data_IF_958048164063
#
_entry.id   IF_958048164063
#
_cell.length_a   1.000
_cell.length_b   1.000
_cell.length_c   1.000
_cell.angle_alpha   90.00
_cell.angle_beta   90.00
_cell.angle_gamma   90.00
#
_symmetry.space_group_name_H-M   'P 1'
#
loop_
_entity.id
_entity.type
_entity.pdbx_description
1 polymer ?
#
# COMPACT_ATOMS: atom_id res chain seq x y z
N UNK A 1 13.70 -15.35 -18.60
CA UNK A 1 13.60 -16.22 -17.73
C UNK A 1 15.44 -16.58 -17.37
N UNK A 2 15.77 -15.70 -16.26
CA UNK A 2 16.94 -15.90 -15.81
C UNK A 2 17.17 -17.35 -14.55
N UNK A 3 18.17 -18.26 -14.81
CA UNK A 3 18.71 -19.07 -13.96
C UNK A 3 18.83 -18.39 -12.60
N UNK A 4 19.35 -17.29 -12.64
CA UNK A 4 20.17 -16.36 -11.53
C UNK A 4 19.07 -16.27 -10.78
N UNK A 5 17.66 -16.02 -10.97
CA UNK A 5 16.76 -15.65 -10.18
C UNK A 5 16.09 -16.86 -9.75
N UNK A 6 16.06 -18.28 -10.19
CA UNK A 6 15.64 -19.09 -9.94
C UNK A 6 16.04 -19.79 -8.84
N UNK A 7 17.75 -19.82 -8.92
CA UNK A 7 18.76 -20.02 -7.55
C UNK A 7 18.45 -19.50 -6.45
N UNK A 8 18.13 -18.03 -6.92
CA UNK A 8 17.99 -17.25 -5.47
C UNK A 8 16.88 -17.21 -4.76
N UNK A 9 15.62 -17.93 -5.45
CA UNK A 9 14.38 -18.25 -4.88
C UNK A 9 14.49 -19.42 -4.52
N UNK A 10 15.82 -20.12 -4.35
CA UNK A 10 15.16 -21.55 -3.90
C UNK A 10 16.37 -21.59 -2.47
N UNK A 11 17.28 -20.40 -2.36
CA UNK A 11 17.78 -19.98 -0.93
C UNK A 11 17.08 -18.85 -0.04
N UNK A 12 16.44 -18.14 -0.68
CA UNK A 12 16.05 -16.85 -0.39
C UNK A 12 14.26 -17.00 -1.01
N UNK A 13 13.69 -17.54 -0.50
CA UNK A 13 12.48 -17.18 -0.82
C UNK A 13 11.32 -16.40 -0.18
N UNK A 14 11.06 -15.78 -1.00
CA UNK A 14 9.71 -14.33 -0.96
C UNK A 14 9.14 -14.69 0.25
N UNK A 15 8.97 -13.69 1.29
CA UNK A 15 8.54 -13.82 2.34
C UNK A 15 7.57 -12.73 2.61
N UNK A 16 6.41 -12.81 3.73
CA UNK A 16 5.03 -12.25 3.93
C UNK A 16 5.98 -10.94 4.71
N UNK A 17 5.91 -9.16 4.26
CA UNK A 17 6.51 -8.45 5.14
C UNK A 17 5.85 -7.97 6.55
N UNK A 18 4.73 -8.61 6.70
CA UNK A 18 3.85 -8.94 7.70
C UNK A 18 3.50 -10.04 8.93
N UNK A 19 4.07 -11.04 8.62
CA UNK A 19 4.45 -12.19 9.68
C UNK A 19 5.47 -12.41 9.32
N UNK A 20 5.94 -12.56 8.07
CA UNK A 20 7.30 -13.52 7.96
C UNK A 20 7.56 -14.95 7.10
N UNK A 21 6.32 -15.53 7.33
CA UNK A 21 6.23 -16.84 6.52
C UNK A 21 6.38 -16.61 5.02
N UNK A 22 6.91 -17.60 4.34
CA UNK A 22 6.92 -17.93 2.63
C UNK A 22 5.48 -17.50 2.25
N UNK A 23 6.12 -16.71 1.09
CA UNK A 23 4.79 -16.55 -0.05
C UNK A 23 4.76 -17.24 -0.95
N UNK A 24 3.67 -17.92 -1.12
CA UNK A 24 3.28 -18.52 -2.30
C UNK A 24 3.08 -18.39 -3.90
N UNK A 25 2.86 -19.12 -4.92
CA UNK A 25 2.71 -18.66 -6.14
C UNK A 25 1.64 -18.06 -6.38
N UNK A 26 1.48 -16.65 -6.85
CA UNK A 26 0.29 -15.88 -6.75
C UNK A 26 -0.22 -15.01 -5.58
N UNK A 27 0.52 -15.14 -4.37
CA UNK A 27 0.35 -14.65 -3.67
C UNK A 27 0.10 -12.82 -3.62
N UNK A 28 1.72 -12.64 -4.38
CA UNK A 28 2.20 -11.41 -4.52
C UNK A 28 3.09 -10.88 -3.19
N UNK A 29 2.85 -9.71 -2.58
CA UNK A 29 3.70 -8.95 -1.66
C UNK A 29 3.42 -9.53 -0.13
N UNK A 30 1.94 -9.90 -0.03
CA UNK A 30 1.14 -10.12 0.82
C UNK A 30 0.85 -11.71 1.02
N UNK A 31 0.78 -12.69 2.23
CA UNK A 31 0.14 -14.02 2.15
C UNK A 31 -1.40 -13.87 2.20
N UNK A 32 -2.37 -14.98 2.10
CA UNK A 32 -3.62 -14.36 2.00
C UNK A 32 -3.79 -14.05 3.17
N UNK A 33 -3.50 -14.95 4.03
CA UNK A 33 -4.19 -14.64 5.72
C UNK A 33 -3.78 -13.24 5.97
N UNK A 34 -2.40 -12.97 5.85
CA UNK A 34 -2.28 -11.27 6.54
C UNK A 34 -3.48 -10.53 5.37
N UNK A 35 -3.68 -10.51 4.39
CA UNK A 35 -4.75 -9.80 3.65
C UNK A 35 -6.03 -9.92 4.13
N UNK A 36 -6.48 -10.95 4.58
CA UNK A 36 -7.46 -11.32 5.15
C UNK A 36 -7.88 -10.64 6.18
N UNK A 37 -6.59 -10.82 7.43
CA UNK A 37 -6.37 -10.30 8.92
C UNK A 37 -6.11 -8.94 9.23
N UNK A 38 -5.85 -8.32 7.59
CA UNK A 38 -5.64 -6.68 7.57
C UNK A 38 -6.47 -6.10 8.35
N UNK A 39 -6.29 -4.87 9.16
CA UNK A 39 -7.27 -3.66 9.74
C UNK A 39 -7.52 -2.86 8.73
N UNK A 40 -8.09 -3.30 8.04
CA UNK A 40 -9.40 -2.50 6.70
C UNK A 40 -10.01 -1.47 7.45
N UNK A 41 -9.97 -0.46 7.09
CA UNK A 41 -11.12 0.24 7.59
C UNK A 41 -12.56 0.67 6.92
N UNK A 42 -12.60 0.16 5.71
CA UNK A 42 -14.16 -0.02 4.60
C UNK A 42 -14.44 1.35 3.96
N UNK A 43 -13.28 2.66 4.54
CA UNK A 43 -13.70 4.04 4.43
C UNK A 43 -14.17 4.48 2.91
N UNK A 44 -12.91 3.63 1.89
CA UNK A 44 -13.47 3.50 0.35
C UNK A 44 -14.89 3.29 -0.26
N UNK A 45 -15.49 2.40 0.70
CA UNK A 45 -16.96 2.08 0.28
C UNK A 45 -17.95 3.06 0.37
N UNK A 46 -17.56 4.14 1.20
CA UNK A 46 -19.11 4.82 1.80
C UNK A 46 -18.18 6.00 1.44
N UNK A 47 -18.92 7.19 0.90
CA UNK A 47 -18.85 8.92 0.79
C UNK A 47 -18.53 9.19 2.29
N UNK A 48 -19.53 9.09 3.09
CA UNK A 48 -19.76 9.51 4.43
C UNK A 48 -19.34 8.70 5.11
N UNK A 49 -17.56 8.51 5.51
CA UNK A 49 -16.80 7.99 6.61
C UNK A 49 -16.52 9.10 7.35
N UNK A 50 -15.49 8.52 8.65
CA UNK A 50 -15.64 9.67 9.67
C UNK A 50 -14.14 10.12 9.33
N UNK A 51 -13.18 9.90 8.29
CA UNK A 51 -12.51 10.74 8.09
C UNK A 51 -13.17 11.20 7.10
N UNK A 52 -13.61 11.40 6.07
CA UNK A 52 -14.36 12.28 4.86
C UNK A 52 -14.83 13.59 5.81
N UNK A 53 -15.50 13.39 6.88
CA UNK A 53 -16.25 14.20 7.58
C UNK A 53 -15.82 14.89 8.75
N UNK A 54 -14.35 14.74 8.81
CA UNK A 54 -13.54 15.60 9.54
C UNK A 54 -12.77 16.46 8.70
N UNK A 55 -12.18 15.92 7.70
CA UNK A 55 -11.14 16.64 6.81
C UNK A 55 -12.11 17.67 5.98
N UNK A 56 -13.82 17.23 5.84
CA UNK A 56 -14.29 18.61 4.95
C UNK A 56 -14.27 19.85 5.54
N UNK A 57 -14.69 19.64 7.03
CA UNK A 57 -14.26 20.67 8.26
C UNK A 57 -13.24 21.73 8.00
N UNK A 58 -12.14 21.19 7.73
CA UNK A 58 -10.72 21.83 7.40
C UNK A 58 -10.64 22.42 6.18
N UNK A 59 -11.26 21.39 5.23
CA UNK A 59 -10.73 21.47 3.64
C UNK A 59 -11.77 21.13 3.13
N UNK A 60 -11.58 22.11 1.12
CA UNK A 60 -12.69 21.53 0.33
C UNK A 60 -12.53 20.16 -0.53
N UNK A 61 -12.74 19.47 0.43
CA UNK A 61 -12.95 17.44 -0.80
C UNK A 61 -14.10 17.45 -1.22
N UNK A 62 -14.29 16.39 -1.61
CA UNK A 62 -14.90 15.99 -1.95
C UNK A 62 -15.07 14.20 -1.22
N UNK A 63 -14.09 13.55 -1.57
CA UNK A 63 -13.86 12.61 -1.17
C UNK A 63 -12.98 12.10 -0.28
N UNK A 64 -12.59 11.47 0.76
CA UNK A 64 -11.09 11.19 1.69
C UNK A 64 -11.45 9.58 2.04
N UNK A 65 -10.75 8.87 2.10
CA UNK A 65 -10.42 7.69 2.41
C UNK A 65 -9.23 7.42 3.05
N UNK A 66 -9.26 6.16 3.96
CA UNK A 66 -8.34 5.54 4.26
C UNK A 66 -7.76 3.50 4.24
N UNK A 67 -6.75 3.46 3.27
CA UNK A 67 -7.12 1.74 3.55
C UNK A 67 -6.43 1.24 5.01
N UNK A 68 -5.69 1.05 5.77
CA UNK A 68 -5.76 0.17 7.00
C UNK A 68 -5.79 1.73 8.17
N UNK A 69 -6.39 0.87 9.35
CA UNK A 69 -5.93 1.15 10.87
C UNK A 69 -4.29 1.09 11.60
N UNK A 70 -4.07 2.31 11.55
CA UNK A 70 -2.70 2.62 12.46
C UNK A 70 -3.46 1.88 13.93
N UNK A 71 -2.67 0.37 13.89
CA UNK A 71 -2.67 -0.26 15.28
C UNK A 71 -1.04 -0.48 15.62
N UNK A 72 -0.89 0.57 17.25
CA UNK A 72 0.76 0.67 17.27
C UNK A 72 0.85 -0.77 17.86
N UNK A 73 2.36 -1.15 17.83
CA UNK A 73 2.61 -2.46 17.76
C UNK A 73 2.52 -3.98 16.65
N UNK A 74 1.27 -3.68 16.24
CA UNK A 74 1.00 -4.30 14.92
C UNK A 74 1.82 -4.74 14.51
N UNK A 75 1.91 -6.05 13.44
CA UNK A 75 3.04 -6.51 12.63
C UNK A 75 2.29 -5.45 11.27
N UNK A 76 1.46 -5.00 10.69
CA UNK A 76 0.88 -4.25 9.67
C UNK A 76 1.90 -2.88 10.11
N UNK A 77 1.91 -2.11 11.29
CA UNK A 77 2.91 -1.28 11.32
C UNK A 77 3.94 -1.34 11.21
N UNK A 78 4.79 -2.39 11.69
CA UNK A 78 6.12 -2.60 11.14
C UNK A 78 6.11 -3.10 9.48
N UNK A 79 5.65 -3.44 9.14
CA UNK A 79 5.70 -4.11 7.69
C UNK A 79 5.92 -2.39 6.72
N UNK A 80 4.76 -1.76 7.44
CA UNK A 80 4.87 -0.36 6.64
C UNK A 80 5.68 0.71 6.80
N UNK A 81 6.31 0.62 8.42
CA UNK A 81 7.66 1.05 8.37
C UNK A 81 8.80 0.93 7.86
N UNK A 82 9.14 -0.69 7.42
CA UNK A 82 9.53 -1.36 6.78
C UNK A 82 9.87 -0.43 5.13
N UNK A 83 8.80 -0.15 4.41
CA UNK A 83 9.01 -0.03 3.25
C UNK A 83 9.93 1.52 3.08
N UNK A 84 9.87 2.30 4.54
CA UNK A 84 11.28 3.62 4.68
C UNK A 84 12.60 2.96 4.89
N UNK A 85 12.52 1.95 4.67
CA UNK A 85 14.27 1.50 5.24
C UNK A 85 14.94 0.33 4.39
N UNK A 86 14.04 -0.33 3.87
CA UNK A 86 14.38 -1.91 3.06
C UNK A 86 15.02 -1.88 1.63
N UNK A 87 14.68 -0.64 1.05
CA UNK A 87 14.23 -0.86 -0.28
C UNK A 87 13.23 -1.61 -0.96
N UNK A 88 11.83 -1.92 0.06
CA UNK A 88 10.66 -2.43 -0.40
C UNK A 88 9.84 -1.93 -0.85
N UNK A 89 10.42 -0.81 -2.08
CA UNK A 89 9.23 -0.48 -3.24
C UNK A 89 8.08 -0.85 -3.91
N UNK A 90 8.63 -2.06 -4.10
CA UNK A 90 7.79 -3.27 -4.79
C UNK A 90 6.60 -3.73 -3.69
N UNK A 91 6.98 -3.88 -2.54
CA UNK A 91 5.78 -3.99 -1.56
C UNK A 91 4.84 -2.64 -1.12
N UNK A 92 5.20 -1.63 -0.93
CA UNK A 92 4.27 -0.71 -1.48
C UNK A 92 3.78 -0.62 -2.75
N UNK A 93 3.93 -0.49 -4.05
CA UNK A 93 3.38 -0.65 -4.70
C UNK A 93 2.27 -1.67 -5.04
N UNK A 94 2.79 -3.01 -4.70
CA UNK A 94 1.59 -4.06 -4.62
C UNK A 94 0.19 -3.56 -3.28
N UNK A 95 0.92 -2.87 -2.33
CA UNK A 95 -0.21 -2.12 -1.43
C UNK A 95 -0.94 -0.90 -2.28
N UNK A 96 -0.28 -0.45 -2.90
CA UNK A 96 -0.99 0.54 -3.69
C UNK A 96 -1.94 0.13 -4.16
N UNK A 97 -1.31 -1.78 -5.17
CA UNK A 97 -2.52 -1.66 -6.35
C UNK A 97 -3.13 -2.58 -5.24
N UNK A 98 -3.20 -3.21 -4.50
CA UNK A 98 -4.73 -4.00 -3.75
C UNK A 98 -5.35 -2.72 -3.32
N UNK A 99 -4.94 -1.35 -2.84
CA UNK A 99 -5.86 -0.49 -2.33
C UNK A 99 -6.96 0.19 -3.70
N UNK A 100 -5.47 0.32 -4.80
CA UNK A 100 -6.04 0.70 -6.15
C UNK A 100 -7.37 -0.41 -6.33
N UNK A 101 -7.73 -1.29 -6.10
CA UNK A 101 -8.21 -2.21 -6.81
C UNK A 101 -10.08 -2.37 -6.15
N UNK A 102 -9.35 -2.32 -4.55
CA UNK A 102 -10.77 -1.89 -3.57
C UNK A 102 -11.35 -0.27 -4.21
N UNK A 103 -10.54 0.62 -4.63
CA UNK A 103 -10.87 1.87 -5.09
C UNK A 103 -11.63 1.86 -6.22
N UNK A 104 -11.35 0.82 -7.22
CA UNK A 104 -12.05 1.55 -8.59
C UNK A 104 -13.56 0.28 -8.45
N UNK A 105 -13.38 -1.03 -7.16
CA UNK A 105 -14.64 -1.84 -6.87
C UNK A 105 -15.64 -0.95 -6.08
N UNK A 106 -15.37 -0.03 -5.94
CA UNK A 106 -16.06 1.02 -4.85
C UNK A 106 -17.26 1.86 -6.18
N UNK A 107 -16.74 2.07 -7.36
CA UNK A 107 -17.29 3.47 -8.17
C UNK A 107 -17.21 4.60 -7.29
N UNK A 108 -16.60 4.76 -6.32
CA UNK A 108 -16.86 6.34 -5.84
C UNK A 108 -15.85 7.15 -6.06
N UNK A 109 -15.07 6.61 -6.86
CA UNK A 109 -13.42 6.94 -7.61
C UNK A 109 -12.74 7.32 -8.88
N UNK A 110 -14.42 6.83 -9.78
CA UNK A 110 -14.21 6.52 -11.34
C UNK A 110 -13.81 8.18 -11.91
N UNK A 111 -14.05 9.31 -11.03
CA UNK A 111 -13.66 10.99 -11.54
C UNK A 111 -12.64 10.91 -11.34
N UNK A 112 -11.15 10.03 -10.90
CA UNK A 112 -9.88 11.10 -10.89
C UNK A 112 -9.55 10.84 -11.82
N UNK A 113 -8.85 11.65 -12.40
CA UNK A 113 -7.66 11.81 -13.28
C UNK A 113 -6.44 11.73 -13.17
N UNK A 114 -6.09 12.20 -12.21
CA UNK A 114 -4.64 12.18 -11.99
C UNK A 114 -4.52 11.58 -10.10
N UNK A 115 -3.38 11.14 -9.87
CA UNK A 115 -3.03 10.66 -8.83
C UNK A 115 -1.92 11.58 -8.16
N UNK A 116 -1.60 12.38 -7.34
CA UNK A 116 -0.31 13.21 -7.26
C UNK A 116 -0.07 12.23 -5.19
N UNK A 117 1.31 11.64 -5.56
CA UNK A 117 2.05 11.83 -4.42
C UNK A 117 2.66 12.48 -3.48
N UNK A 118 1.91 12.69 -1.82
CA UNK A 118 2.84 13.63 -1.20
C UNK A 118 4.58 13.89 -1.32
N UNK A 119 5.18 14.75 -1.78
CA UNK A 119 6.49 14.82 -2.08
C UNK A 119 7.01 14.42 -0.62
N UNK A 120 8.05 13.92 -0.66
CA UNK A 120 9.56 13.93 0.17
C UNK A 120 10.47 14.94 0.54
N UNK A 121 11.01 15.48 1.19
CA UNK A 121 11.86 15.85 0.90
C UNK A 121 13.21 15.62 1.10
N UNK A 122 14.09 16.47 0.97
CA UNK A 122 15.18 16.25 -0.79
C UNK A 122 16.17 15.39 0.58
N UNK A 123 16.88 16.06 1.74
CA UNK A 123 16.93 14.91 2.19
C UNK A 123 17.00 13.48 2.81
N UNK A 124 15.49 13.38 2.91
CA UNK A 124 14.64 12.14 3.17
C UNK A 124 14.87 11.28 1.84
N UNK A 125 14.35 12.06 0.32
CA UNK A 125 14.66 11.36 -0.74
C UNK A 125 15.97 11.00 -0.94
N UNK A 126 17.21 10.84 -0.29
CA UNK A 126 18.77 10.81 -0.45
C UNK A 126 18.82 9.96 0.51
N UNK A 127 18.64 9.94 1.85
CA UNK A 127 18.61 9.14 2.78
C UNK A 127 18.07 7.63 2.69
N UNK A 128 16.32 7.59 1.75
CA UNK A 128 15.61 6.24 1.31
C UNK A 128 15.91 6.16 0.42
N UNK A 129 16.46 6.83 -1.16
CA UNK A 129 16.32 6.44 -2.09
C UNK A 129 15.20 6.34 -3.08
N UNK A 130 13.84 6.53 -2.19
CA UNK A 130 12.75 6.73 -3.08
C UNK A 130 11.62 7.17 -2.09
N UNK A 131 10.66 7.92 -2.87
CA UNK A 131 9.56 8.12 -1.99
C UNK A 131 8.73 7.22 -2.33
N UNK A 132 7.69 6.55 -0.94
CA UNK A 132 7.01 5.39 -0.51
C UNK A 132 5.53 5.85 -0.74
N UNK A 133 5.16 7.45 -1.19
CA UNK A 133 3.89 7.41 -1.72
C UNK A 133 3.87 7.36 -3.40
N UNK A 134 5.10 7.64 -3.93
CA UNK A 134 4.88 7.43 -5.46
C UNK A 134 4.68 6.27 -5.46
N UNK A 135 5.51 5.16 -4.86
CA UNK A 135 5.16 3.93 -5.49
C UNK A 135 3.77 3.35 -5.12
N UNK A 136 3.20 3.91 -3.99
CA UNK A 136 1.92 3.83 -3.58
C UNK A 136 0.86 4.27 -4.77
N UNK A 137 1.09 5.29 -4.85
CA UNK A 137 0.55 6.12 -6.07
C UNK A 137 0.40 5.37 -7.37
N UNK A 138 1.87 4.83 -7.69
CA UNK A 138 2.04 3.72 -8.92
C UNK A 138 1.02 2.73 -8.56
N UNK A 139 0.96 1.84 -7.79
CA UNK A 139 0.01 0.89 -7.21
C UNK A 139 -1.19 1.40 -7.73
N UNK A 140 -1.90 2.40 -7.03
CA UNK A 140 -3.18 2.21 -7.10
C UNK A 140 -3.54 3.28 -8.48
N UNK A 141 -2.68 3.76 -9.11
CA UNK A 141 -3.29 4.00 -10.78
C UNK A 141 -2.73 2.67 -11.45
N UNK A 142 -2.50 1.57 -11.12
CA UNK A 142 -1.98 0.39 -12.20
C UNK A 142 -3.60 -0.74 -11.84
N UNK A 143 -4.56 0.18 -11.29
CA UNK A 143 -6.04 -0.60 -11.07
C UNK A 143 -7.55 0.08 -11.22
N UNK A 144 -6.50 1.49 -10.97
CA UNK A 144 -7.55 2.73 -11.32
C UNK A 144 -7.96 2.68 -12.87
#
# INVERSE_FOLDING_TARGET
MSILNDIKGLFLPPVCPVCGGELHEGEGAFCMMCRTLAPQTGFWRRADNPLAERLRNEFPIVQASAFLWFVAGSSWQRAIHGFKYYNRWRTARDLGAWYGGNLADSGLYGSVDCIVPVPLHTRRLLARGYNQAAYIADGIASRM
#
